data_IF_180668438112
#
_entry.id   IF_180668438112
#
_cell.length_a   1.000
_cell.length_b   1.000
_cell.length_c   1.000
_cell.angle_alpha   90.00
_cell.angle_beta   90.00
_cell.angle_gamma   90.00
#
_symmetry.space_group_name_H-M   'P 1'
#
loop_
_entity.id
_entity.type
_entity.pdbx_description
1 polymer ?
#
# COMPACT_ATOMS: atom_id res chain seq x y z
N UNK A 1 2.67 9.82 9.57
CA UNK A 1 1.76 8.13 9.59
C UNK A 1 2.26 7.39 9.47
N UNK A 2 2.69 5.94 10.07
CA UNK A 2 3.44 5.09 10.00
C UNK A 2 2.75 3.65 8.96
N UNK A 3 3.95 3.21 7.70
CA UNK A 3 2.87 2.06 6.96
C UNK A 3 3.58 1.05 7.15
N UNK A 4 2.62 -0.15 7.92
CA UNK A 4 3.05 -1.15 8.56
C UNK A 4 3.58 -2.03 7.12
N UNK A 5 3.78 -3.64 7.44
CA UNK A 5 3.99 -4.53 6.44
C UNK A 5 2.76 -5.16 5.58
N UNK A 6 2.80 -5.25 4.46
CA UNK A 6 2.10 -5.64 3.59
C UNK A 6 0.81 -4.65 2.62
N UNK A 7 1.07 -3.25 2.92
CA UNK A 7 0.58 -1.86 1.83
C UNK A 7 1.51 -1.94 0.61
N UNK A 8 1.15 -1.20 -0.01
CA UNK A 8 1.59 -1.16 -1.34
C UNK A 8 2.95 -0.11 -1.32
N UNK A 9 2.96 0.33 -0.10
CA UNK A 9 4.12 1.15 -0.07
C UNK A 9 4.77 0.43 1.27
N UNK A 10 4.90 -0.77 1.34
CA UNK A 10 5.67 -1.69 2.05
C UNK A 10 6.36 -2.65 1.30
N UNK A 11 5.80 -3.32 0.13
CA UNK A 11 5.23 -4.18 -0.68
C UNK A 11 6.46 -4.69 -1.79
N UNK A 12 6.88 -3.17 -2.02
CA UNK A 12 7.02 -3.10 -3.73
C UNK A 12 6.45 -3.77 -4.85
N UNK A 13 4.85 -4.15 -4.41
CA UNK A 13 4.17 -4.57 -5.28
C UNK A 13 3.12 -4.04 -6.58
N UNK A 14 3.75 -2.76 -6.59
CA UNK A 14 3.74 -1.98 -7.23
C UNK A 14 4.96 -0.89 -7.25
N UNK A 15 4.70 0.43 -8.41
CA UNK A 15 5.78 0.95 -8.28
C UNK A 15 5.68 2.28 -6.46
N UNK A 16 6.24 1.95 -5.68
CA UNK A 16 6.79 2.48 -4.71
C UNK A 16 6.61 4.12 -4.49
N UNK A 17 6.94 4.75 -5.51
CA UNK A 17 6.83 5.76 -6.03
C UNK A 17 5.28 6.26 -6.39
N UNK A 18 4.69 5.33 -6.85
CA UNK A 18 3.47 5.87 -7.47
C UNK A 18 2.53 5.64 -5.99
N UNK A 19 2.54 4.48 -5.36
CA UNK A 19 2.25 4.61 -4.07
C UNK A 19 2.37 5.69 -2.75
N UNK A 20 3.23 6.30 -2.52
CA UNK A 20 3.55 7.33 -2.02
C UNK A 20 2.49 8.37 -2.39
N UNK A 21 2.67 8.86 -3.94
CA UNK A 21 1.85 9.70 -4.87
C UNK A 21 0.68 9.68 -4.42
N UNK A 22 -0.38 8.75 -4.41
CA UNK A 22 -1.40 8.30 -4.18
C UNK A 22 -2.29 8.18 -3.08
N UNK A 23 -1.66 9.02 -1.80
CA UNK A 23 -1.59 8.91 -0.37
C UNK A 23 -2.96 10.10 -0.78
N UNK A 24 -3.71 9.93 0.64
CA UNK A 24 -4.77 11.05 0.41
C UNK A 24 -4.03 12.75 1.02
N UNK A 25 -4.12 13.63 0.43
CA UNK A 25 -3.44 14.43 0.43
C UNK A 25 -3.59 15.57 2.07
N UNK A 26 -2.48 15.76 2.48
CA UNK A 26 -1.96 16.07 3.72
C UNK A 26 -1.87 15.23 4.85
N UNK A 27 -1.29 13.85 4.20
CA UNK A 27 -0.97 12.53 5.24
C UNK A 27 0.16 12.64 5.79
N UNK A 28 1.60 13.04 4.53
CA UNK A 28 2.97 12.77 4.63
C UNK A 28 3.71 13.82 5.36
N UNK A 29 3.14 14.78 4.82
CA UNK A 29 3.56 16.28 5.63
C UNK A 29 4.90 16.64 5.72
N UNK A 30 5.77 15.67 4.30
CA UNK A 30 7.22 15.61 4.39
C UNK A 30 8.14 14.56 5.53
N UNK A 31 7.56 13.66 6.20
CA UNK A 31 7.44 13.07 7.09
C UNK A 31 7.34 11.54 6.56
N UNK A 32 7.69 10.45 5.78
CA UNK A 32 7.61 9.22 5.57
C UNK A 32 8.20 8.36 6.47
N UNK A 33 7.33 7.13 7.16
CA UNK A 33 8.04 6.39 7.87
C UNK A 33 7.34 4.70 7.47
N UNK A 34 8.05 4.17 6.87
CA UNK A 34 7.42 3.17 5.92
C UNK A 34 8.08 1.53 6.39
N UNK A 35 7.99 0.54 6.84
CA UNK A 35 8.56 -1.25 7.09
C UNK A 35 9.07 -1.19 6.22
N UNK A 36 10.29 -1.35 5.46
CA UNK A 36 10.96 -2.47 4.97
C UNK A 36 10.47 -3.91 5.04
N UNK A 37 10.13 -4.40 4.48
CA UNK A 37 9.87 -6.23 4.43
C UNK A 37 11.08 -6.93 4.26
N UNK A 38 11.51 -8.13 5.56
CA UNK A 38 12.20 -8.80 5.14
C UNK A 38 12.57 -9.59 3.72
N UNK A 39 11.61 -9.76 3.01
CA UNK A 39 11.44 -10.49 1.82
C UNK A 39 12.18 -9.21 0.65
N UNK A 40 12.02 -7.89 0.76
CA UNK A 40 12.28 -6.92 0.10
C UNK A 40 13.39 -6.41 0.41
N UNK A 41 13.84 -6.64 1.07
CA UNK A 41 15.15 -6.07 1.67
C UNK A 41 16.36 -5.90 0.10
N UNK A 42 16.60 -7.04 -0.27
CA UNK A 42 17.91 -7.41 -1.07
C UNK A 42 17.58 -6.81 -2.06
N UNK A 43 16.53 -6.72 -3.06
CA UNK A 43 16.26 -5.94 -3.82
C UNK A 43 16.32 -3.96 -3.63
N UNK A 44 15.63 -4.14 -2.70
CA UNK A 44 15.59 -2.43 -2.35
C UNK A 44 17.26 -1.94 -1.76
N UNK A 45 18.38 -2.63 -1.52
CA UNK A 45 19.21 -2.29 -0.50
C UNK A 45 20.58 -3.24 -0.95
N UNK A 46 20.60 -4.28 -1.18
CA UNK A 46 21.39 -5.08 -2.22
C UNK A 46 22.03 -5.03 -2.66
N UNK A 47 22.59 -4.38 -3.85
CA UNK A 47 22.80 -3.65 -4.89
C UNK A 47 22.62 -1.96 -4.68
N UNK A 48 23.97 -1.53 -4.98
CA UNK A 48 24.48 -0.22 -4.80
C UNK A 48 23.59 0.71 -5.26
N UNK A 49 23.62 0.58 -6.76
CA UNK A 49 22.32 1.25 -7.69
C UNK A 49 20.90 1.00 -7.43
N UNK A 50 20.70 -0.01 -7.06
CA UNK A 50 19.35 -0.35 -6.45
C UNK A 50 18.95 0.49 -5.22
N UNK A 51 20.28 0.43 -4.22
CA UNK A 51 20.11 1.05 -3.02
C UNK A 51 19.62 2.33 -3.10
N UNK A 52 20.35 3.25 -3.72
CA UNK A 52 20.53 4.64 -4.49
C UNK A 52 19.04 4.85 -4.87
N UNK A 53 18.56 4.29 -5.94
CA UNK A 53 17.21 4.42 -6.64
C UNK A 53 15.88 4.29 -5.78
N UNK A 54 16.15 3.25 -4.84
CA UNK A 54 15.30 3.30 -3.53
C UNK A 54 15.09 4.45 -3.04
N UNK A 55 16.02 4.71 -2.00
CA UNK A 55 16.14 6.30 -1.67
C UNK A 55 15.77 7.30 -1.98
N UNK A 56 16.57 7.39 -3.46
CA UNK A 56 16.03 8.35 -4.57
C UNK A 56 14.49 8.66 -4.72
N UNK A 57 13.97 7.38 -4.97
CA UNK A 57 12.19 7.47 -5.09
C UNK A 57 11.49 7.76 -3.62
N UNK A 58 11.83 7.46 -2.78
CA UNK A 58 10.79 7.78 -1.72
C UNK A 58 11.63 9.13 -1.12
N UNK A 59 12.70 10.00 -1.27
CA UNK A 59 12.84 11.37 -0.93
C UNK A 59 12.14 12.22 -1.99
N UNK A 60 11.70 11.74 -3.47
CA UNK A 60 11.51 12.14 -4.43
C UNK A 60 9.66 12.20 -4.05
N UNK A 61 9.50 11.39 -4.06
CA UNK A 61 8.11 11.15 -3.82
C UNK A 61 7.17 11.37 -2.45
N UNK A 62 7.78 11.53 -1.35
CA UNK A 62 7.86 12.57 0.02
C UNK A 62 8.05 13.75 -0.39
N UNK A 63 8.36 14.59 -0.86
CA UNK A 63 8.70 15.87 -1.50
C UNK A 63 7.33 16.19 -2.15
N UNK A 64 7.11 15.54 -3.58
CA UNK A 64 6.35 15.87 -4.31
C UNK A 64 4.93 15.90 -3.90
N UNK A 65 4.72 14.92 -3.02
CA UNK A 65 3.37 14.34 -2.18
C UNK A 65 2.92 15.80 -1.71
N UNK A 66 3.76 16.64 -1.03
CA UNK A 66 3.67 17.64 0.26
C UNK A 66 3.39 19.37 -0.81
N UNK A 67 3.67 18.84 -1.97
CA UNK A 67 3.75 19.89 -3.13
C UNK A 67 3.13 19.94 -4.56
N UNK A 68 2.44 18.99 -4.53
CA UNK A 68 1.64 18.15 -5.58
C UNK A 68 0.35 16.87 -5.53
N UNK A 69 -0.34 17.18 -4.29
CA UNK A 69 -1.09 16.60 -4.12
C UNK A 69 -1.99 15.74 -4.57
N UNK A 70 -2.70 14.73 -4.60
CA UNK A 70 -3.27 13.46 -5.65
C UNK A 70 -4.68 14.19 -5.92
N UNK A 71 -5.54 14.41 -6.83
CA UNK A 71 -7.01 15.05 -6.78
C UNK A 71 -7.98 14.21 -5.96
N UNK A 72 -8.82 14.84 -5.73
CA UNK A 72 -9.82 14.81 -4.33
C UNK A 72 -10.99 13.50 -5.52
N UNK A 73 -10.85 11.99 -4.92
CA UNK A 73 -12.30 11.33 -5.96
C UNK A 73 -13.32 12.10 -5.85
N UNK A 74 -14.29 11.57 -7.27
CA UNK A 74 -15.39 12.47 -7.13
C UNK A 74 -16.00 11.68 -6.51
N UNK A 75 -17.20 12.16 -6.05
CA UNK A 75 -18.67 11.66 -5.19
C UNK A 75 -19.01 10.17 -5.39
N UNK A 76 -19.10 10.15 -6.69
CA UNK A 76 -19.63 8.69 -7.49
C UNK A 76 -19.16 7.62 -7.15
N UNK A 77 -17.52 7.79 -6.91
CA UNK A 77 -16.23 6.91 -6.62
C UNK A 77 -16.23 6.69 -5.61
N UNK A 78 -16.88 7.97 -4.48
CA UNK A 78 -16.76 6.99 -3.03
C UNK A 78 -17.60 5.87 -2.48
N UNK A 79 -19.04 6.50 -3.55
CA UNK A 79 -20.39 5.72 -3.19
C UNK A 79 -19.64 4.39 -3.78
N UNK A 80 -19.43 4.29 -5.02
CA UNK A 80 -19.30 3.14 -6.06
C UNK A 80 -17.68 1.84 -4.69
N UNK A 81 -16.77 2.50 -4.53
CA UNK A 81 -15.89 1.88 -3.22
C UNK A 81 -16.69 1.29 -1.81
N UNK A 82 -17.77 2.40 -1.99
CA UNK A 82 -18.43 2.11 -0.51
C UNK A 82 -19.16 0.64 -0.61
N UNK A 83 -19.86 0.84 -1.52
CA UNK A 83 -21.09 -0.94 -2.57
C UNK A 83 -19.87 -1.75 -1.99
N UNK A 84 -18.67 -1.95 -3.23
CA UNK A 84 -17.95 -2.88 -3.21
C UNK A 84 -17.04 -3.50 -1.96
N UNK A 85 -16.59 -2.30 -0.94
CA UNK A 85 -16.47 -2.64 -0.09
C UNK A 85 -17.54 -3.80 0.91
N UNK A 86 -18.62 -3.69 1.03
CA UNK A 86 -19.57 -4.26 1.42
C UNK A 86 -19.72 -5.91 1.21
N UNK A 87 -19.60 -5.57 -0.53
CA UNK A 87 -19.95 -6.91 -1.24
C UNK A 87 -18.23 -8.04 -1.08
N UNK A 88 -17.05 -6.95 -1.18
CA UNK A 88 -15.94 -7.89 -1.54
C UNK A 88 -16.06 -8.20 0.40
N UNK A 89 -16.21 -7.63 1.15
CA UNK A 89 -15.89 -7.88 2.63
C UNK A 89 -16.90 -9.31 3.15
N UNK A 90 -17.83 -9.04 2.55
CA UNK A 90 -19.04 -10.09 2.87
C UNK A 90 -18.34 -11.57 2.20
N UNK A 91 -17.91 -11.49 0.90
CA UNK A 91 -17.83 -12.34 0.25
C UNK A 91 -16.30 -13.38 0.53
N UNK A 92 -15.39 -12.25 1.05
CA UNK A 92 -13.99 -12.95 2.08
C UNK A 92 -14.59 -13.36 3.31
N UNK A 93 -15.33 -12.95 3.74
CA UNK A 93 -15.44 -13.89 4.98
C UNK A 93 -16.96 -14.73 5.16
N UNK A 94 -17.42 -14.85 4.02
CA UNK A 94 -17.98 -16.01 3.20
C UNK A 94 -17.18 -17.38 3.25
N UNK A 95 -16.07 -17.39 2.55
CA UNK A 95 -15.29 -18.42 2.67
C UNK A 95 -14.23 -18.43 3.53
N UNK A 96 -13.60 -17.22 4.18
CA UNK A 96 -12.38 -17.35 5.01
C UNK A 96 -12.94 -17.70 6.41
N UNK A 97 -14.59 -17.07 6.72
CA UNK A 97 -14.80 -17.30 8.33
C UNK A 97 -15.85 -18.63 8.45
N UNK A 98 -16.88 -18.59 7.15
CA UNK A 98 -18.57 -18.76 7.63
C UNK A 98 -18.19 -20.81 6.85
N UNK A 99 -17.48 -20.95 5.84
CA UNK A 99 -17.19 -21.79 5.60
C UNK A 99 -16.83 -23.00 5.85
N UNK A 100 -17.37 -23.95 6.74
CA UNK A 100 -17.01 -24.78 7.96
C UNK A 100 -15.74 -25.80 7.55
N UNK A 101 -14.95 -25.66 6.36
CA UNK A 101 -13.92 -26.91 6.06
C UNK A 101 -12.89 -25.84 5.49
N UNK A 102 -13.20 -24.19 5.74
CA UNK A 102 -11.94 -23.57 5.41
C UNK A 102 -10.64 -23.60 5.83
N UNK A 103 -10.53 -23.78 7.06
CA UNK A 103 -9.78 -23.88 8.14
C UNK A 103 -8.87 -25.59 7.85
N UNK A 104 -9.81 -26.42 7.79
CA UNK A 104 -9.12 -27.75 7.30
C UNK A 104 -8.24 -27.59 6.01
N UNK A 105 -9.19 -27.04 4.75
CA UNK A 105 -8.49 -27.08 4.00
C UNK A 105 -7.26 -26.27 3.21
N UNK A 106 -7.31 -25.26 4.42
CA UNK A 106 -5.68 -24.18 4.41
C UNK A 106 -4.45 -24.95 4.75
N UNK A 107 -4.92 -25.97 6.17
CA UNK A 107 -3.91 -26.40 7.23
C UNK A 107 -3.56 -27.86 6.25
N UNK A 108 -4.11 -27.97 5.25
CA UNK A 108 -3.58 -29.13 4.76
C UNK A 108 -2.21 -29.04 3.91
#
# INVERSE_FOLDING_TARGET
MFHGRGGTVGRGGGPTHLAILSQPPDTIHGQLRVTVQGEVIEQSFGEEHLCFRTLQRFTAATLEHGMHPPVSPKPEWRVLMDEMAVIATEEYRSVVFKEPRFVEYFRL
#
